data_IF_812601471584
#
_entry.id   IF_812601471584
#
_cell.length_a   1.000
_cell.length_b   1.000
_cell.length_c   1.000
_cell.angle_alpha   90.00
_cell.angle_beta   90.00
_cell.angle_gamma   90.00
#
_symmetry.space_group_name_H-M   'P 1'
#
loop_
_entity.id
_entity.type
_entity.pdbx_description
1 polymer ?
#
# COMPACT_ATOMS: atom_id res chain seq x y z
N UNK A 1 -5.32 30.54 0.59
CA UNK A 1 -4.78 29.45 1.53
C UNK A 1 -5.40 28.11 0.96
N UNK A 2 -4.13 27.06 1.11
CA UNK A 2 -4.61 25.81 0.78
C UNK A 2 -4.94 25.19 1.62
N UNK A 3 -6.60 24.67 1.47
CA UNK A 3 -6.97 23.92 2.74
C UNK A 3 -5.80 22.17 3.26
N UNK A 4 -5.69 22.22 3.99
CA UNK A 4 -4.60 20.51 4.06
C UNK A 4 -5.77 19.56 4.71
N UNK A 5 -6.51 18.98 3.49
CA UNK A 5 -7.20 17.85 4.25
C UNK A 5 -6.24 16.44 4.30
N UNK A 6 -6.60 16.57 6.05
CA UNK A 6 -5.09 15.38 6.58
C UNK A 6 -6.20 14.17 6.05
N UNK A 7 -6.25 13.09 5.06
CA UNK A 7 -6.46 11.98 4.88
C UNK A 7 -6.03 10.99 4.81
N UNK A 8 -6.10 9.41 5.30
CA UNK A 8 -5.24 8.48 5.53
C UNK A 8 -6.13 6.64 4.95
N UNK A 9 -4.72 5.85 4.34
CA UNK A 9 -5.89 4.73 4.23
C UNK A 9 -7.07 4.77 5.34
N UNK A 10 -7.87 3.87 4.78
CA UNK A 10 -9.18 3.56 5.26
C UNK A 10 -8.81 2.41 6.23
N UNK A 11 -9.43 2.00 7.51
CA UNK A 11 -9.87 0.60 8.08
C UNK A 11 -10.49 -0.73 7.68
N UNK A 12 -9.72 -1.36 7.62
CA UNK A 12 -10.00 -2.79 6.84
C UNK A 12 -10.02 -4.32 7.35
N UNK A 13 -11.07 -4.23 7.50
CA UNK A 13 -11.72 -5.51 8.66
C UNK A 13 -11.15 -6.66 8.61
N UNK A 14 -10.49 -6.74 7.28
CA UNK A 14 -9.80 -8.01 6.70
C UNK A 14 -8.60 -8.12 7.78
N UNK A 15 -7.63 -7.02 8.40
CA UNK A 15 -6.65 -7.12 9.16
C UNK A 15 -7.29 -6.58 10.65
N UNK A 16 -7.34 -7.06 11.53
CA UNK A 16 -7.76 -6.46 13.20
C UNK A 16 -6.83 -6.35 14.23
N UNK A 17 -5.92 -7.00 13.53
CA UNK A 17 -4.72 -7.20 14.33
C UNK A 17 -3.66 -5.61 14.71
N UNK A 18 -3.28 -5.66 15.85
CA UNK A 18 -2.33 -4.37 15.68
C UNK A 18 -1.09 -4.62 14.94
N UNK A 19 -0.64 -5.58 14.09
CA UNK A 19 0.17 -5.79 13.65
C UNK A 19 -0.45 -5.69 11.93
N UNK A 20 0.41 -4.71 11.20
CA UNK A 20 -0.18 -4.26 10.17
C UNK A 20 0.34 -4.29 8.83
N UNK A 21 1.72 -5.61 8.94
CA UNK A 21 2.40 -5.70 7.94
C UNK A 21 1.33 -6.26 6.50
N UNK A 22 0.90 -7.42 7.01
CA UNK A 22 0.22 -8.23 6.08
C UNK A 22 -1.02 -7.10 5.30
N UNK A 23 -1.43 -5.76 6.22
CA UNK A 23 -2.16 -4.91 5.48
C UNK A 23 -1.52 -4.43 4.60
N UNK A 24 -0.27 -3.24 4.57
CA UNK A 24 0.55 -2.92 4.02
C UNK A 24 0.96 -3.83 2.31
N UNK A 25 1.74 -5.21 3.07
CA UNK A 25 2.00 -5.73 1.68
C UNK A 25 0.56 -5.83 0.69
N UNK A 26 -0.31 -6.29 0.93
CA UNK A 26 -1.76 -6.53 0.33
C UNK A 26 -1.82 -5.00 -0.53
N UNK A 27 -1.45 -4.36 0.33
CA UNK A 27 -1.90 -2.98 -0.28
C UNK A 27 -0.65 -2.50 -1.69
N UNK A 28 0.06 -2.81 -0.69
CA UNK A 28 1.53 -3.01 -2.30
C UNK A 28 1.08 -3.80 -3.36
N UNK A 29 0.56 -4.62 -3.04
CA UNK A 29 0.19 -6.12 -4.22
C UNK A 29 -0.63 -5.37 -5.26
N UNK A 30 -1.65 -5.16 -4.90
CA UNK A 30 -2.70 -4.69 -5.21
C UNK A 30 -2.41 -2.89 -6.06
N UNK A 31 -1.31 -2.45 -5.55
CA UNK A 31 -0.87 -0.83 -6.40
C UNK A 31 0.16 -1.68 -7.83
N UNK A 32 0.79 -2.96 -7.36
CA UNK A 32 1.99 -3.11 -8.36
C UNK A 32 0.82 -3.76 -10.03
N UNK A 33 -0.28 -4.69 -9.24
CA UNK A 33 -1.00 -5.39 -10.26
C UNK A 33 -2.16 -4.44 -10.78
N UNK A 34 -2.25 -3.40 -10.67
CA UNK A 34 -3.09 -2.20 -10.90
C UNK A 34 -2.12 -1.80 -11.95
N UNK A 35 -1.05 -1.43 -11.78
CA UNK A 35 0.25 -1.04 -12.69
C UNK A 35 0.99 -1.67 -13.70
N UNK A 36 0.96 -2.79 -13.31
CA UNK A 36 0.71 -4.08 -14.44
C UNK A 36 -0.95 -4.32 -15.75
N UNK A 37 -1.74 -4.45 -15.06
CA UNK A 37 -2.54 -3.96 -15.98
C UNK A 37 -3.08 -2.98 -16.27
N UNK A 38 -2.86 -2.08 -15.55
CA UNK A 38 -3.29 -0.51 -16.38
C UNK A 38 -3.19 0.64 -16.93
N UNK A 39 -1.15 0.36 -16.74
CA UNK A 39 -0.25 1.00 -16.91
C UNK A 39 0.34 2.47 -15.91
N UNK A 40 0.80 3.46 -16.09
CA UNK A 40 1.20 3.95 -14.79
C UNK A 40 0.47 5.44 -15.40
N UNK A 41 0.16 5.91 -14.31
CA UNK A 41 -1.10 7.24 -14.55
C UNK A 41 -2.48 6.83 -14.80
N UNK A 42 -2.74 6.05 -14.15
CA UNK A 42 -4.11 5.59 -13.64
C UNK A 42 -4.48 5.78 -12.01
N UNK A 43 -5.45 7.28 -12.57
CA UNK A 43 -6.31 7.62 -11.24
C UNK A 43 -6.65 6.55 -10.20
N UNK A 44 -7.22 5.25 -10.74
CA UNK A 44 -6.85 3.94 -9.71
C UNK A 44 -6.13 3.59 -9.14
N UNK A 45 -4.74 3.75 -9.76
CA UNK A 45 -3.63 2.91 -9.47
C UNK A 45 -2.91 3.82 -8.21
N UNK A 46 -3.26 5.82 -8.53
CA UNK A 46 -3.04 6.54 -7.19
C UNK A 46 -3.79 6.56 -6.11
N UNK A 47 -4.81 5.82 -5.97
CA UNK A 47 -5.61 5.25 -4.87
C UNK A 47 -4.68 4.34 -4.16
N UNK A 48 -4.42 3.05 -4.50
CA UNK A 48 -3.71 1.96 -3.91
C UNK A 48 -2.10 2.67 -3.84
N UNK A 49 -1.66 4.03 -4.15
CA UNK A 49 -0.31 4.52 -4.01
C UNK A 49 -0.31 4.77 -2.77
N UNK A 50 -1.59 6.09 -2.32
CA UNK A 50 -1.60 6.27 -1.69
C UNK A 50 -1.45 5.78 -0.64
N UNK A 51 -2.48 4.66 -0.60
CA UNK A 51 -3.02 4.01 0.77
C UNK A 51 -1.67 2.88 1.11
N UNK A 52 -0.90 2.41 0.04
CA UNK A 52 0.71 1.89 0.60
C UNK A 52 1.33 2.54 1.21
N UNK A 53 1.18 3.50 0.39
CA UNK A 53 2.44 4.59 1.24
C UNK A 53 2.64 5.11 2.41
N UNK A 54 0.91 5.36 2.69
CA UNK A 54 0.45 5.74 4.16
C UNK A 54 1.02 4.14 5.24
N UNK A 55 0.77 2.99 4.68
CA UNK A 55 0.71 2.04 5.94
C UNK A 55 2.02 1.57 5.90
N UNK A 56 2.69 1.49 4.99
CA UNK A 56 3.97 0.59 4.81
C UNK A 56 4.96 1.47 5.48
N UNK A 57 6.32 1.31 6.23
CA UNK A 57 7.23 2.52 6.79
C UNK A 57 8.36 2.25 5.22
N UNK A 58 8.52 3.40 4.88
CA UNK A 58 9.39 4.01 3.99
C UNK A 58 10.42 3.29 3.95
N UNK A 59 11.08 2.54 4.83
CA UNK A 59 12.46 1.83 5.16
C UNK A 59 12.41 0.46 4.77
N UNK A 60 10.94 0.02 4.21
CA UNK A 60 10.87 -1.41 3.58
C UNK A 60 11.32 -1.84 2.69
N UNK A 61 11.69 -2.77 2.30
CA UNK A 61 12.83 -3.43 1.02
C UNK A 61 10.86 -3.33 -0.03
N UNK A 62 10.25 -2.98 -0.15
CA UNK A 62 9.02 -3.32 -0.88
C UNK A 62 9.42 -2.58 -2.52
N UNK A 63 10.65 -1.99 -2.84
CA UNK A 63 10.70 -1.94 -3.93
C UNK A 63 10.93 -3.17 -4.68
N UNK A 64 11.74 -4.41 -3.57
CA UNK A 64 11.91 -5.33 -4.43
C UNK A 64 11.05 -6.40 -4.62
N UNK A 65 10.23 -7.07 -5.76
CA UNK A 65 9.41 -8.23 -6.14
C UNK A 65 9.56 -9.01 -5.03
N UNK A 66 10.84 -9.50 -4.42
CA UNK A 66 11.45 -10.75 -4.24
C UNK A 66 11.61 -10.76 -2.67
N UNK A 67 11.60 -9.46 -1.79
CA UNK A 67 11.87 -9.26 -0.76
C UNK A 67 10.13 -9.04 -0.02
N UNK A 68 9.28 -8.84 -0.94
CA UNK A 68 8.00 -8.78 -0.22
C UNK A 68 7.22 -9.95 0.04
N UNK A 69 7.29 -11.15 -0.20
CA UNK A 69 7.33 -12.30 0.23
C UNK A 69 7.78 -12.59 1.58
N UNK A 70 8.74 -12.40 2.28
CA UNK A 70 9.71 -12.75 3.56
C UNK A 70 8.64 -11.68 4.84
N UNK A 71 8.26 -10.81 4.00
CA UNK A 71 7.09 -9.56 4.53
C UNK A 71 5.73 -9.99 5.23
N UNK A 72 5.61 -10.87 4.47
CA UNK A 72 4.22 -11.66 4.69
C UNK A 72 4.08 -12.71 5.74
N UNK A 73 4.88 -12.86 6.23
CA UNK A 73 5.06 -14.17 7.22
C UNK A 73 5.70 -13.17 8.95
N UNK A 74 5.72 -12.21 8.84
CA UNK A 74 6.29 -11.23 10.14
C UNK A 74 5.16 -10.74 10.66
#
# INVERSE_FOLDING_TARGET
MAEIELKTAPADFRFPTTNQTRHCFTRYVEFHRCLAAKGDGSAECERFAKYYRSLCPGEWPLHEPGLCIHASEV
#
